data_IF_678604389881
#
_entry.id   IF_678604389881
#
_cell.length_a   1.000
_cell.length_b   1.000
_cell.length_c   1.000
_cell.angle_alpha   90.00
_cell.angle_beta   90.00
_cell.angle_gamma   90.00
#
_symmetry.space_group_name_H-M   'P 1'
#
loop_
_entity.id
_entity.type
_entity.pdbx_description
1 polymer ?
#
# COMPACT_ATOMS: atom_id res chain seq x y z
N UNK A 1 24.04 -5.31 15.56
CA UNK A 1 24.66 -4.87 13.89
C UNK A 1 23.89 -5.45 13.14
N UNK A 2 23.55 -6.78 13.37
CA UNK A 2 22.42 -7.39 11.94
C UNK A 2 21.42 -6.00 11.01
N UNK A 3 20.22 -5.69 12.66
CA UNK A 3 19.84 -4.53 12.27
C UNK A 3 20.28 -3.38 11.50
N UNK A 4 21.36 -2.72 11.97
CA UNK A 4 21.75 -1.69 11.21
C UNK A 4 22.77 -2.16 9.91
N UNK A 5 23.42 -3.18 9.40
CA UNK A 5 23.56 -3.99 8.11
C UNK A 5 22.29 -4.16 7.58
N UNK A 6 21.02 -4.49 8.06
CA UNK A 6 19.80 -4.73 7.27
C UNK A 6 19.37 -2.91 6.64
N UNK A 7 19.67 -1.92 7.43
CA UNK A 7 18.90 -0.75 7.26
C UNK A 7 20.04 -0.33 6.18
N UNK A 8 21.78 -0.97 6.27
CA UNK A 8 22.23 0.05 5.11
C UNK A 8 22.20 -0.76 4.09
N UNK A 9 21.65 -2.07 3.56
CA UNK A 9 21.30 -3.17 2.28
C UNK A 9 19.85 -2.35 2.40
N UNK A 10 18.74 -2.19 3.38
CA UNK A 10 17.20 -1.14 2.59
C UNK A 10 17.76 -0.38 1.79
N UNK A 11 18.87 0.91 2.07
CA UNK A 11 19.20 1.90 1.68
C UNK A 11 19.87 1.45 0.34
N UNK A 12 20.42 0.77 0.33
CA UNK A 12 20.93 0.27 -1.63
C UNK A 12 20.10 0.04 -2.08
N UNK A 13 18.77 -1.01 -1.54
CA UNK A 13 17.90 -1.44 -2.53
C UNK A 13 16.71 -0.24 -2.53
N UNK A 14 16.53 1.14 -2.03
CA UNK A 14 16.16 1.93 -2.24
C UNK A 14 16.72 2.26 -3.38
N UNK A 15 17.99 2.75 -3.37
CA UNK A 15 18.75 3.37 -3.95
C UNK A 15 18.85 2.98 -5.60
N UNK A 16 18.76 1.81 -5.81
CA UNK A 16 18.24 0.81 -6.89
C UNK A 16 17.35 0.71 -7.46
N UNK A 17 15.94 0.69 -6.61
CA UNK A 17 14.44 0.97 -6.94
C UNK A 17 14.60 2.52 -7.89
N UNK A 18 15.21 3.75 -7.42
CA UNK A 18 15.57 5.04 -7.95
C UNK A 18 15.66 5.03 -9.19
N UNK A 19 16.44 3.95 -9.56
CA UNK A 19 16.91 3.81 -10.78
C UNK A 19 16.15 2.67 -11.85
N UNK A 20 14.82 2.10 -11.23
CA UNK A 20 14.31 1.09 -11.92
C UNK A 20 14.76 -0.35 -11.75
N UNK A 21 15.81 -0.31 -10.68
CA UNK A 21 15.87 -1.69 -10.33
C UNK A 21 15.63 -1.94 -8.84
N UNK A 22 14.54 -3.56 -9.01
CA UNK A 22 14.00 -3.81 -7.93
C UNK A 22 14.92 -4.98 -7.28
N UNK A 23 15.61 -5.15 -5.94
CA UNK A 23 15.90 -5.95 -5.95
C UNK A 23 15.55 -6.98 -4.98
N UNK A 24 15.07 -8.19 -5.58
CA UNK A 24 14.30 -9.04 -5.08
C UNK A 24 14.77 -10.27 -4.15
N UNK A 25 14.31 -10.50 -2.63
CA UNK A 25 15.27 -11.67 -1.87
C UNK A 25 16.18 -11.09 -0.90
N UNK A 26 16.15 -9.65 -1.03
CA UNK A 26 17.19 -9.40 -0.17
C UNK A 26 17.09 -9.27 1.58
N UNK A 27 15.94 -9.29 1.61
CA UNK A 27 15.80 -9.62 2.93
C UNK A 27 15.20 -11.32 3.27
N UNK A 28 16.01 -12.29 2.51
CA UNK A 28 16.06 -13.88 2.83
C UNK A 28 17.44 -13.81 2.75
N UNK A 29 18.51 -13.50 2.19
CA UNK A 29 19.81 -13.01 2.98
C UNK A 29 20.55 -12.73 4.19
N UNK A 30 21.27 -13.56 4.34
CA UNK A 30 22.16 -12.51 5.48
C UNK A 30 22.68 -11.59 5.09
N UNK A 31 22.77 -10.54 6.22
CA UNK A 31 22.42 -10.93 7.86
C UNK A 31 21.07 -10.53 7.69
N UNK A 32 20.02 -10.23 7.19
CA UNK A 32 18.74 -9.89 6.87
C UNK A 32 17.34 -10.49 6.53
N UNK A 33 18.00 -11.96 7.17
CA UNK A 33 16.75 -13.05 7.19
C UNK A 33 15.96 -12.86 8.42
N UNK A 34 15.20 -11.94 8.55
CA UNK A 34 14.17 -11.59 9.03
C UNK A 34 12.82 -11.39 8.34
N UNK A 35 11.99 -12.53 8.78
CA UNK A 35 10.70 -12.19 8.43
C UNK A 35 10.25 -11.25 8.62
N UNK A 36 9.64 -10.34 7.67
CA UNK A 36 9.02 -9.46 7.66
C UNK A 36 7.88 -9.93 8.07
N UNK A 37 6.84 -10.13 9.05
CA UNK A 37 5.75 -10.18 8.87
C UNK A 37 4.49 -9.06 8.83
N UNK A 38 3.73 -9.63 7.28
CA UNK A 38 2.75 -8.20 7.47
C UNK A 38 1.76 -8.75 7.89
N UNK A 39 0.88 -7.76 8.59
CA UNK A 39 -0.45 -7.77 9.39
C UNK A 39 -1.34 -8.71 8.45
N UNK A 40 -2.45 -8.85 9.37
CA UNK A 40 -3.61 -9.49 9.08
C UNK A 40 -3.21 -10.92 7.44
N UNK A 41 -4.14 -10.38 5.92
CA UNK A 41 -3.84 -11.13 5.11
C UNK A 41 -3.26 -10.21 3.73
N UNK A 42 -2.03 -9.10 4.24
CA UNK A 42 -1.52 -8.48 3.54
C UNK A 42 -0.26 -9.60 2.77
N UNK A 43 0.13 -9.09 2.05
CA UNK A 43 1.48 -9.77 1.27
C UNK A 43 2.82 -8.53 1.22
N UNK A 44 4.09 -9.09 1.27
CA UNK A 44 5.03 -8.62 1.17
C UNK A 44 5.33 -8.57 -0.10
N UNK A 45 6.06 -7.21 -0.40
CA UNK A 45 6.00 -6.94 -1.96
C UNK A 45 7.48 -5.50 -1.92
N UNK A 46 8.52 -5.82 -2.78
CA UNK A 46 8.91 -5.12 -3.26
C UNK A 46 9.38 -3.87 -3.81
N UNK A 47 8.45 -3.51 -4.40
CA UNK A 47 8.24 -2.52 -5.02
C UNK A 47 6.56 -2.07 -4.87
N UNK A 48 6.31 -1.56 -3.54
CA UNK A 48 5.29 -0.99 -3.57
C UNK A 48 5.49 0.75 -3.92
N UNK A 49 3.97 0.80 -4.58
CA UNK A 49 4.06 2.30 -5.11
C UNK A 49 2.84 2.97 -4.30
N UNK A 50 2.88 3.41 -3.69
CA UNK A 50 2.11 4.49 -2.82
C UNK A 50 0.30 4.71 -2.93
N UNK A 51 0.35 4.39 -4.26
CA UNK A 51 -1.50 4.59 -4.97
C UNK A 51 -2.38 3.39 -5.32
N UNK A 52 -3.68 3.65 -5.27
CA UNK A 52 -5.13 3.15 -5.64
C UNK A 52 -5.01 1.47 -4.58
N UNK A 53 -4.46 1.74 -3.51
CA UNK A 53 -4.58 -0.03 -3.02
C UNK A 53 -5.29 -0.23 -1.73
N UNK A 54 -5.90 1.29 -1.67
CA UNK A 54 -6.66 2.07 -0.58
C UNK A 54 -8.31 1.83 -0.43
N UNK A 55 -9.36 1.56 0.07
CA UNK A 55 -11.05 1.68 -0.05
C UNK A 55 -10.70 3.11 -0.56
N UNK A 56 -10.18 3.99 0.02
CA UNK A 56 -10.63 5.68 0.33
C UNK A 56 -10.54 5.94 -1.90
N UNK A 57 -9.21 5.46 -2.01
CA UNK A 57 -8.64 5.45 -3.23
C UNK A 57 -9.87 4.98 -4.70
N UNK A 58 -10.78 4.22 -4.17
CA UNK A 58 -11.30 3.89 -5.00
C UNK A 58 -13.26 4.76 -4.75
N UNK A 59 -13.00 5.80 -3.62
CA UNK A 59 -14.21 6.49 -3.99
C UNK A 59 -13.62 7.83 -4.06
N UNK A 60 -12.55 8.61 -3.88
CA UNK A 60 -11.81 9.77 -4.09
C UNK A 60 -10.72 9.66 -5.05
N UNK A 61 -10.63 9.44 -6.17
CA UNK A 61 -9.83 9.48 -7.42
C UNK A 61 -9.37 10.79 -6.76
N UNK A 62 -7.82 10.78 -6.12
CA UNK A 62 -6.94 11.74 -5.48
C UNK A 62 -5.79 11.67 -6.30
N UNK A 63 -6.12 13.24 -6.84
CA UNK A 63 -4.61 13.08 -8.33
C UNK A 63 -3.60 13.66 -7.73
N UNK A 64 -3.66 13.57 -6.17
CA UNK A 64 -2.10 13.88 -5.67
C UNK A 64 -1.34 12.75 -6.18
N UNK A 65 -1.71 11.40 -6.42
CA UNK A 65 -1.09 10.44 -7.43
C UNK A 65 -0.21 10.66 -8.33
N UNK A 66 -0.59 11.36 -9.07
CA UNK A 66 0.51 11.94 -10.43
C UNK A 66 1.43 11.44 -10.68
N UNK A 67 2.61 11.82 -9.30
CA UNK A 67 3.81 11.87 -9.29
C UNK A 67 4.65 10.19 -9.20
N UNK A 68 6.00 10.04 -9.95
CA UNK A 68 6.69 9.27 -9.79
C UNK A 68 7.43 8.88 -8.31
N UNK A 69 6.77 8.20 -8.00
CA UNK A 69 7.35 7.70 -6.94
C UNK A 69 8.11 6.60 -6.90
N UNK A 70 9.50 6.58 -5.99
CA UNK A 70 10.59 5.75 -6.13
C UNK A 70 9.85 4.56 -4.83
N UNK A 71 9.80 3.33 -5.48
CA UNK A 71 8.98 2.18 -4.93
C UNK A 71 9.70 2.23 -3.95
N UNK A 72 9.09 1.29 -2.95
CA UNK A 72 9.39 0.86 -1.70
C UNK A 72 9.33 -0.47 -1.09
N UNK A 73 9.93 -1.12 -0.17
CA UNK A 73 10.09 -2.84 0.19
C UNK A 73 8.45 -2.02 1.18
N UNK A 74 7.37 -2.85 1.24
CA UNK A 74 6.44 -2.97 2.29
C UNK A 74 5.46 -4.18 2.38
N UNK A 75 4.21 -4.23 2.76
CA UNK A 75 3.17 -4.89 2.67
C UNK A 75 1.99 -4.42 1.93
N UNK A 76 1.60 -4.85 0.82
CA UNK A 76 0.43 -4.85 0.02
C UNK A 76 -0.91 -5.42 0.25
N UNK A 77 -2.15 -4.99 0.09
CA UNK A 77 -2.98 -6.05 -0.62
C UNK A 77 -2.73 -6.45 -1.92
N UNK A 78 -3.68 -8.17 -1.73
CA UNK A 78 -3.39 -8.56 -3.24
C UNK A 78 -4.51 -8.03 -4.12
N UNK A 79 -4.04 -8.14 -5.74
CA UNK A 79 -5.24 -7.57 -6.76
C UNK A 79 -6.37 -8.00 -6.42
N UNK A 80 -7.42 -6.95 -6.75
CA UNK A 80 -8.40 -6.68 -6.40
C UNK A 80 -9.01 -7.01 -4.67
N UNK A 81 -8.04 -6.79 -4.12
CA UNK A 81 -8.60 -6.26 -2.76
C UNK A 81 -7.71 -5.01 -2.25
N UNK A 82 -8.27 -4.51 -1.34
CA UNK A 82 -8.06 -3.02 -0.67
C UNK A 82 -7.87 -2.87 0.47
N UNK A 83 -6.89 -2.24 1.47
CA UNK A 83 -6.64 -1.99 2.12
C UNK A 83 -7.78 -0.76 3.14
N UNK A 84 -8.23 -1.59 3.87
CA UNK A 84 -9.76 -0.78 5.05
C UNK A 84 -9.06 -0.92 6.75
N UNK A 85 -8.12 -0.23 7.10
CA UNK A 85 -7.62 -0.18 7.98
C UNK A 85 -6.02 -0.95 8.00
N UNK A 86 -6.24 -2.17 8.63
CA UNK A 86 -5.36 -2.73 8.94
C UNK A 86 -5.31 -4.26 8.09
N UNK A 87 -6.28 -4.57 7.27
CA UNK A 87 -6.77 -5.78 6.45
C UNK A 87 -7.13 -5.05 5.23
N UNK A 88 -6.71 -6.36 4.50
CA UNK A 88 -7.76 -6.17 3.00
C UNK A 88 -9.06 -6.94 2.93
N UNK A 89 -9.77 -6.37 1.88
CA UNK A 89 -10.97 -6.30 2.12
C UNK A 89 -11.75 -6.58 0.34
N UNK A 90 -12.31 -6.99 -0.42
CA UNK A 90 -13.07 -6.81 -1.53
C UNK A 90 -14.18 -5.27 -1.71
N UNK A 91 -13.52 -5.10 -3.02
CA UNK A 91 -13.84 -3.85 -3.31
C UNK A 91 -15.21 -3.50 -3.07
N UNK A 92 -16.57 -4.19 -2.97
CA UNK A 92 -17.75 -4.48 -2.31
C UNK A 92 -17.77 -3.82 -0.95
N UNK A 93 -16.71 -4.48 -0.33
CA UNK A 93 -16.19 -4.31 1.42
C UNK A 93 -16.21 -2.95 1.89
N UNK A 94 -15.73 -1.90 0.97
CA UNK A 94 -14.96 -0.88 0.86
C UNK A 94 -16.12 0.20 1.26
N UNK A 95 -16.17 0.65 2.76
CA UNK A 95 -17.15 2.15 2.23
C UNK A 95 -16.53 2.94 1.53
N UNK A 96 -17.78 3.87 1.31
CA UNK A 96 -17.52 4.73 0.06
C UNK A 96 -17.15 6.40 1.35
N UNK A 97 -16.32 7.16 0.23
CA UNK A 97 -16.13 8.64 0.96
C UNK A 97 -15.89 9.16 0.05
N UNK A 98 -17.41 10.55 0.54
CA UNK A 98 -17.80 11.72 -0.02
C UNK A 98 -17.29 13.06 0.93
N UNK A 99 -15.94 14.11 0.55
CA UNK A 99 -15.49 14.87 1.55
C UNK A 99 -14.85 14.48 2.64
N UNK A 100 -15.69 14.65 3.94
CA UNK A 100 -15.84 14.45 5.24
C UNK A 100 -16.57 13.17 5.77
N UNK A 101 -17.80 12.79 4.72
CA UNK A 101 -18.59 11.50 4.98
C UNK A 101 -17.85 10.38 4.52
N UNK A 102 -17.97 9.20 5.67
CA UNK A 102 -17.79 7.82 5.29
C UNK A 102 -19.31 6.84 5.54
N UNK A 103 -19.61 6.50 3.96
CA UNK A 103 -20.69 5.76 3.77
C UNK A 103 -20.28 4.07 4.12
N UNK A 104 -21.03 3.18 4.62
CA UNK A 104 -20.86 1.87 5.12
C UNK A 104 -21.25 1.28 3.47
N UNK A 105 -21.04 0.09 3.24
CA UNK A 105 -21.47 -0.88 2.72
C UNK A 105 -22.97 -1.14 2.26
N UNK A 106 -23.42 -0.79 1.19
CA UNK A 106 -24.89 -1.20 1.08
C UNK A 106 -25.94 -0.01 1.92
N UNK A 107 -25.28 1.20 2.37
CA UNK A 107 -26.10 2.25 2.50
C UNK A 107 -26.14 3.79 1.49
N UNK A 108 -27.73 4.09 1.87
CA UNK A 108 -27.18 5.13 0.59
C UNK A 108 -27.47 6.63 0.84
N UNK A 109 -26.81 7.51 0.25
CA UNK A 109 -26.10 8.51 0.84
C UNK A 109 -26.96 9.89 -0.28
N UNK A 110 -27.96 10.16 0.72
CA UNK A 110 -28.65 11.59 -0.37
C UNK A 110 -27.52 12.64 -0.32
N UNK A 111 -26.90 13.56 -1.33
CA UNK A 111 -26.24 14.34 -2.07
C UNK A 111 -27.32 15.79 -1.96
N UNK A 112 -27.46 16.71 -1.08
CA UNK A 112 -28.17 17.71 -0.69
C UNK A 112 -27.39 18.57 -1.92
N UNK A 113 -28.48 19.37 -3.14
CA UNK A 113 -28.24 19.92 -4.11
C UNK A 113 -27.83 19.53 -5.06
N UNK A 114 -28.34 18.52 -6.10
CA UNK A 114 -28.72 18.53 -6.96
C UNK A 114 -29.68 20.11 -7.51
N UNK A 115 -29.26 20.79 -8.10
CA UNK A 115 -30.19 21.68 -8.89
C UNK A 115 -29.07 22.03 -10.49
#
# INVERSE_FOLDING_TARGET
IKKCMCAAVSNYAHACAARGIILQGWMNSEPCDTIWKCPGNMKYSYGVTTCGSSCRSLSEQNNICQGSFTPVDGCICSEGTYLKGDSCVQADQCPCYYGNQVIEPSAVFHKDGAK
#
